data_IF_120727645522
#
_entry.id   IF_120727645522
#
_cell.length_a   1.000
_cell.length_b   1.000
_cell.length_c   1.000
_cell.angle_alpha   90.00
_cell.angle_beta   90.00
_cell.angle_gamma   90.00
#
_symmetry.space_group_name_H-M   'P 1'
#
loop_
_entity.id
_entity.type
_entity.pdbx_description
1 polymer ?
#
# COMPACT_ATOMS: atom_id res chain seq x y z
N UNK A 1 -3.74 -7.22 -29.16
CA UNK A 1 -3.24 -6.48 -28.17
C UNK A 1 -4.12 -5.87 -27.19
N UNK A 2 -4.17 -6.55 -25.82
CA UNK A 2 -4.72 -5.91 -24.84
C UNK A 2 -4.62 -7.12 -23.50
N UNK A 3 -3.21 -7.14 -22.97
CA UNK A 3 -2.78 -7.70 -21.61
C UNK A 3 -3.75 -7.53 -20.55
N UNK A 4 -4.90 -8.79 -20.45
CA UNK A 4 -5.90 -8.80 -19.52
C UNK A 4 -4.88 -9.05 -18.20
N UNK A 5 -4.91 -8.29 -17.89
CA UNK A 5 -4.37 -8.57 -16.06
C UNK A 5 -5.17 -9.76 -15.34
N UNK A 6 -4.47 -10.19 -14.68
CA UNK A 6 -4.74 -11.81 -14.48
C UNK A 6 -5.15 -11.91 -12.72
N UNK A 7 -6.51 -12.42 -12.74
CA UNK A 7 -7.53 -13.12 -11.96
C UNK A 7 -7.91 -14.28 -12.65
N UNK A 8 -6.81 -15.46 -13.25
CA UNK A 8 -7.36 -16.82 -13.41
C UNK A 8 -7.99 -17.47 -12.31
N UNK A 9 -9.18 -17.27 -12.20
CA UNK A 9 -10.03 -18.04 -11.37
C UNK A 9 -9.37 -19.93 -12.05
N UNK A 10 -9.17 -20.69 -11.37
CA UNK A 10 -9.48 -22.38 -11.98
C UNK A 10 -10.60 -22.59 -12.06
N UNK A 11 -11.08 -23.22 -13.74
CA UNK A 11 -12.48 -23.52 -13.92
C UNK A 11 -12.33 -24.72 -13.16
N UNK A 12 -11.54 -25.25 -12.66
CA UNK A 12 -11.50 -26.86 -12.10
C UNK A 12 -12.05 -27.06 -10.70
N UNK A 13 -12.34 -25.74 -9.87
CA UNK A 13 -12.77 -25.40 -8.47
C UNK A 13 -14.50 -26.40 -8.13
N UNK A 14 -14.19 -27.10 -7.15
CA UNK A 14 -14.97 -27.85 -6.27
C UNK A 14 -15.76 -27.10 -5.56
N UNK A 15 -15.30 -25.80 -4.91
CA UNK A 15 -15.57 -24.95 -3.81
C UNK A 15 -16.40 -23.86 -4.79
N UNK A 16 -17.10 -23.05 -3.92
CA UNK A 16 -17.59 -21.92 -4.47
C UNK A 16 -16.87 -20.88 -4.24
N UNK A 17 -16.95 -19.91 -5.51
CA UNK A 17 -15.83 -18.67 -5.08
C UNK A 17 -15.86 -17.60 -4.17
N UNK A 18 -14.74 -17.74 -3.32
CA UNK A 18 -14.86 -17.27 -1.95
C UNK A 18 -15.00 -16.08 -2.41
N UNK A 19 -15.01 -15.04 -3.26
CA UNK A 19 -15.34 -14.01 -3.32
C UNK A 19 -16.75 -13.36 -3.95
N UNK A 20 -17.54 -12.76 -3.34
CA UNK A 20 -18.20 -12.10 -3.65
C UNK A 20 -18.18 -11.68 -4.99
N UNK A 21 -18.85 -11.19 -5.84
CA UNK A 21 -18.54 -11.09 -7.29
C UNK A 21 -18.86 -9.48 -7.11
N UNK A 22 -19.19 -8.81 -6.18
CA UNK A 22 -19.39 -7.03 -5.76
C UNK A 22 -17.84 -6.82 -6.80
N UNK A 23 -18.68 -5.73 -7.21
CA UNK A 23 -17.57 -4.41 -7.83
C UNK A 23 -17.37 -4.10 -6.70
N UNK A 24 -15.50 -4.59 -6.36
CA UNK A 24 -14.17 -3.94 -5.61
C UNK A 24 -14.19 -2.59 -6.10
N UNK A 25 -15.32 -1.74 -5.35
CA UNK A 25 -15.44 -0.06 -5.10
C UNK A 25 -14.22 0.27 -4.48
N UNK A 26 -13.71 -0.21 -3.55
CA UNK A 26 -12.75 0.45 -2.34
C UNK A 26 -11.28 -0.04 -2.93
N UNK A 27 -11.27 -1.37 -3.64
CA UNK A 27 -9.77 -1.77 -3.91
C UNK A 27 -9.27 -1.37 -4.94
N UNK A 28 -10.51 -0.56 -5.51
CA UNK A 28 -9.17 0.57 -6.46
C UNK A 28 -8.15 2.17 -6.22
N UNK A 29 -8.88 1.90 -4.61
CA UNK A 29 -8.19 3.76 -3.80
C UNK A 29 -7.40 3.10 -2.97
N UNK A 30 -7.45 1.73 -2.66
CA UNK A 30 -6.41 1.03 -1.57
C UNK A 30 -4.63 1.49 -2.09
N UNK A 31 -4.46 0.87 -3.64
CA UNK A 31 -3.56 0.94 -4.13
C UNK A 31 -2.90 2.40 -3.53
N UNK A 32 -3.15 3.09 -4.06
CA UNK A 32 -2.56 4.57 -3.49
C UNK A 32 -2.32 4.75 -2.12
N UNK A 33 -3.08 4.26 -1.02
CA UNK A 33 -2.62 4.45 0.10
C UNK A 33 -1.59 3.03 0.69
N UNK A 34 -1.55 2.13 -0.02
CA UNK A 34 -0.18 1.40 0.06
C UNK A 34 1.13 1.56 -0.62
N UNK A 35 0.88 2.16 -1.81
CA UNK A 35 1.94 3.29 -2.69
C UNK A 35 2.57 3.80 -1.54
N UNK A 36 1.70 4.87 -0.71
CA UNK A 36 2.15 5.76 0.12
C UNK A 36 2.68 5.26 1.11
N UNK A 37 2.67 4.03 2.02
CA UNK A 37 3.06 3.09 3.19
C UNK A 37 4.02 2.34 2.72
N UNK A 38 4.36 1.95 1.13
CA UNK A 38 5.54 1.38 0.63
C UNK A 38 6.76 2.50 0.57
N UNK A 39 6.17 3.99 0.50
CA UNK A 39 7.44 5.21 0.28
C UNK A 39 7.87 5.01 1.76
N UNK A 40 7.06 5.01 2.75
CA UNK A 40 7.35 5.40 4.17
C UNK A 40 8.32 4.39 4.60
N UNK A 41 7.75 2.99 4.79
CA UNK A 41 8.51 1.27 4.52
C UNK A 41 10.24 2.07 4.46
N UNK A 42 10.41 2.28 3.85
CA UNK A 42 11.99 2.92 3.03
C UNK A 42 12.76 3.78 4.01
N UNK A 43 12.07 4.91 4.76
CA UNK A 43 12.19 5.52 6.20
C UNK A 43 12.64 4.26 7.63
N UNK A 44 13.57 4.37 7.49
CA UNK A 44 14.28 3.52 9.14
C UNK A 44 13.65 4.05 10.16
N UNK A 45 13.68 5.20 10.31
CA UNK A 45 13.57 5.78 11.47
C UNK A 45 12.03 5.75 12.29
N UNK A 46 11.26 5.56 10.82
CA UNK A 46 9.56 5.23 10.83
C UNK A 46 9.18 4.13 11.76
N UNK A 47 10.39 3.35 11.65
CA UNK A 47 10.14 2.41 12.29
C UNK A 47 10.09 2.08 12.99
N UNK A 48 9.37 1.16 14.22
CA UNK A 48 9.39 1.37 15.47
C UNK A 48 10.79 0.68 16.10
N UNK A 49 11.53 -0.11 15.43
CA UNK A 49 12.88 -0.79 15.66
C UNK A 49 14.00 -0.15 15.89
N UNK A 50 14.05 1.10 15.02
CA UNK A 50 15.30 1.83 14.90
C UNK A 50 14.86 3.42 16.05
N UNK A 51 13.22 4.10 16.15
CA UNK A 51 13.57 5.08 16.91
C UNK A 51 12.79 4.64 18.75
N UNK A 52 13.18 4.59 19.53
CA UNK A 52 13.12 3.95 20.66
C UNK A 52 11.90 6.01 21.46
N UNK A 53 12.30 6.80 20.91
CA UNK A 53 11.67 8.07 21.40
C UNK A 53 10.21 8.25 20.83
N UNK A 54 9.00 8.08 21.09
CA UNK A 54 7.96 8.28 20.78
C UNK A 54 7.63 10.03 20.17
N UNK A 55 8.17 10.67 20.88
CA UNK A 55 8.00 12.06 20.41
C UNK A 55 8.63 12.56 19.42
N UNK A 56 9.45 11.72 19.01
CA UNK A 56 10.35 12.31 17.63
C UNK A 56 9.36 11.55 16.47
N UNK A 57 8.32 10.76 16.69
CA UNK A 57 7.75 9.86 15.58
C UNK A 57 6.92 10.70 14.52
N UNK A 58 6.45 11.74 15.32
CA UNK A 58 5.48 13.00 14.02
C UNK A 58 6.52 13.92 13.57
N UNK A 59 7.76 13.95 14.24
CA UNK A 59 8.89 14.93 13.51
C UNK A 59 9.51 14.05 12.12
N UNK A 60 9.42 13.07 12.38
CA UNK A 60 9.86 11.86 11.31
C UNK A 60 8.82 11.68 10.12
N UNK A 61 7.51 11.46 10.55
CA UNK A 61 6.74 11.70 9.66
C UNK A 61 6.35 12.66 8.71
N UNK A 62 6.48 14.36 9.09
CA UNK A 62 6.67 15.09 8.59
C UNK A 62 8.02 15.15 7.94
N UNK A 63 9.19 14.97 8.07
CA UNK A 63 10.07 14.83 7.32
C UNK A 63 9.98 13.80 5.66
N UNK A 64 9.33 12.70 5.83
CA UNK A 64 9.13 12.03 5.29
C UNK A 64 8.22 12.76 4.57
N UNK A 65 7.20 13.03 4.40
CA UNK A 65 6.20 14.31 3.78
C UNK A 65 6.93 15.02 2.95
N UNK A 66 8.16 15.95 3.48
CA UNK A 66 8.60 16.74 2.74
C UNK A 66 9.61 16.13 1.52
N UNK A 67 10.36 15.01 2.50
CA UNK A 67 11.00 14.26 0.74
C UNK A 67 10.57 13.76 0.07
N UNK A 68 9.65 13.04 0.11
CA UNK A 68 8.37 13.40 -1.19
C UNK A 68 8.11 14.18 -1.95
N UNK A 69 7.31 15.36 -1.37
CA UNK A 69 7.10 16.56 -1.82
C UNK A 69 8.35 17.25 -2.85
N UNK A 70 9.23 16.85 -1.98
CA UNK A 70 10.52 17.15 -2.96
C UNK A 70 11.11 16.07 -4.29
N UNK A 71 10.31 15.30 -4.01
CA UNK A 71 10.66 14.16 -4.93
C UNK A 71 10.07 14.33 -6.01
N UNK A 72 8.40 14.60 -6.04
CA UNK A 72 7.32 14.54 -6.75
C UNK A 72 7.02 15.55 -7.48
N UNK A 73 7.35 16.64 -7.22
CA UNK A 73 7.13 17.48 -7.40
C UNK A 73 8.42 18.17 -8.17
#
# INVERSE_FOLDING_TARGET
MALKWYHRIKKNRKKPATQDGRRLRRYKRRFKVERFFSWCEDFRRLVVRWEYHAENYLGFVLLACIRMSLKYL
#
